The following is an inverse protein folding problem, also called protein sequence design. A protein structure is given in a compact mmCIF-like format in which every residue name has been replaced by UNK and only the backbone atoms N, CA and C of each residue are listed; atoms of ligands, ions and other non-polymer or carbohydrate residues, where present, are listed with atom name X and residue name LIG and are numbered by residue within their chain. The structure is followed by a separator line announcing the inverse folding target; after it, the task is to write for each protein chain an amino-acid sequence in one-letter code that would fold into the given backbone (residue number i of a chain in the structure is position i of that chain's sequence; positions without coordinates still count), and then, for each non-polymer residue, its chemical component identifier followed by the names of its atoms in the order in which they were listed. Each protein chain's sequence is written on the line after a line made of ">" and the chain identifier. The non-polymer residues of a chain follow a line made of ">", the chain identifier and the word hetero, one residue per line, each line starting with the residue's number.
data_IF_946958746598
#
_entry.id   IF_946958746598
#
_cell.length_a   1.000
_cell.length_b   1.000
_cell.length_c   1.000
_cell.angle_alpha   90.00
_cell.angle_beta   90.00
_cell.angle_gamma   90.00
#
_symmetry.space_group_name_H-M   'P 1'
#
loop_
_entity.id
_entity.type
_entity.pdbx_description
1 polymer ?
#
# COMPACT_ATOMS: atom_id res chain seq x y z
N UNK A 1 -6.49 9.38 -1.65
CA UNK A 1 -5.87 10.66 -1.34
C UNK A 1 -4.07 10.93 -1.26
N UNK A 2 -3.64 11.90 -1.97
CA UNK A 2 -2.25 11.66 -2.30
C UNK A 2 -1.45 11.93 -0.64
N UNK A 3 -0.48 11.11 -0.52
CA UNK A 3 0.23 10.75 0.92
C UNK A 3 1.04 12.65 0.95
N UNK A 4 0.51 13.50 1.81
CA UNK A 4 0.97 14.68 1.81
C UNK A 4 1.63 14.84 3.80
N UNK A 5 3.55 14.54 3.21
CA UNK A 5 4.33 14.89 4.45
C UNK A 5 3.35 15.86 5.43
N UNK A 6 2.63 15.56 6.52
CA UNK A 6 2.51 16.84 7.75
C UNK A 6 3.61 16.96 8.20
N UNK A 7 3.52 18.32 9.06
CA UNK A 7 5.10 18.49 9.74
C UNK A 7 5.28 17.88 10.69
N UNK A 8 3.89 17.05 10.95
CA UNK A 8 4.58 16.46 12.82
C UNK A 8 4.88 14.98 12.12
N UNK A 9 4.47 14.09 11.15
CA UNK A 9 4.53 13.21 10.54
C UNK A 9 5.60 12.86 10.00
N UNK A 10 5.94 13.61 8.99
CA UNK A 10 6.90 13.55 7.73
C UNK A 10 6.66 12.74 6.91
N UNK A 11 7.41 12.38 6.03
CA UNK A 11 7.25 11.06 5.11
C UNK A 11 8.76 10.46 4.01
N UNK A 12 9.53 9.38 4.41
CA UNK A 12 10.72 9.88 3.26
C UNK A 12 10.94 8.99 2.30
N UNK A 13 9.42 8.57 2.37
CA UNK A 13 8.87 7.74 1.14
C UNK A 13 7.20 7.33 0.55
N UNK A 14 6.77 7.91 -0.89
CA UNK A 14 5.75 8.41 -1.20
C UNK A 14 5.40 8.12 -2.09
N UNK A 15 6.06 7.42 -2.94
CA UNK A 15 5.80 6.17 -3.87
C UNK A 15 7.49 5.37 -4.09
N UNK A 16 7.16 3.99 -4.98
CA UNK A 16 8.06 3.14 -5.53
C UNK A 16 7.66 1.93 -6.31
N UNK A 17 8.60 1.75 -6.97
CA UNK A 17 8.11 0.25 -7.43
C UNK A 17 8.33 -1.04 -6.78
N UNK A 18 7.23 -2.12 -6.48
CA UNK A 18 7.78 -3.28 -5.91
C UNK A 18 8.35 -4.09 -7.06
N UNK A 19 9.61 -4.78 -6.39
CA UNK A 19 9.92 -5.68 -7.80
C UNK A 19 9.91 -7.31 -6.82
N UNK A 20 10.93 -8.26 -7.93
CA UNK A 20 10.15 -9.78 -6.89
C UNK A 20 10.91 -9.33 -5.27
N UNK A 21 11.73 -8.96 -4.93
CA UNK A 21 11.68 -8.79 -3.48
C UNK A 21 10.51 -8.42 -2.75
N UNK A 22 9.49 -9.22 -2.20
CA UNK A 22 9.09 -8.69 -1.29
C UNK A 22 9.02 -7.73 0.08
N UNK A 23 8.24 -6.15 -0.31
CA UNK A 23 7.95 -5.19 0.93
C UNK A 23 7.26 -5.61 2.01
N UNK A 24 8.33 -5.54 3.25
CA UNK A 24 7.47 -5.86 4.62
C UNK A 24 7.00 -4.61 4.95
N UNK A 25 5.99 -4.16 5.48
CA UNK A 25 5.77 -3.00 5.98
C UNK A 25 5.24 -3.53 7.60
N UNK A 26 5.73 -2.54 8.64
CA UNK A 26 4.92 -2.81 10.37
C UNK A 26 4.61 -1.49 10.36
N UNK A 27 3.38 -1.17 10.82
CA UNK A 27 2.64 -0.41 11.39
C UNK A 27 2.93 0.02 12.53
N UNK A 28 3.39 1.34 13.01
CA UNK A 28 4.04 1.94 14.23
C UNK A 28 2.74 2.94 14.08
N UNK A 29 1.86 3.36 13.77
CA UNK A 29 0.78 3.88 13.81
C UNK A 29 -0.13 3.91 14.91
N UNK A 30 -0.69 5.07 15.60
CA UNK A 30 -2.03 4.23 16.30
C UNK A 30 -3.37 3.96 15.04
N UNK A 31 -4.86 3.90 16.22
CA UNK A 31 -5.61 3.46 15.69
C UNK A 31 -6.16 4.27 14.72
N UNK A 32 -6.89 3.04 13.59
CA UNK A 32 -7.80 4.21 13.08
C UNK A 32 -6.96 4.26 11.45
N UNK A 33 -6.05 3.23 11.67
CA UNK A 33 -5.08 3.35 9.89
C UNK A 33 -5.59 2.48 8.85
N UNK A 34 -5.25 2.31 7.94
CA UNK A 34 -6.00 2.07 7.27
C UNK A 34 -5.12 1.92 5.78
N UNK A 35 -5.38 0.66 4.68
CA UNK A 35 -4.56 0.39 3.62
C UNK A 35 -5.56 -0.07 2.57
N UNK A 36 -5.45 0.92 1.87
CA UNK A 36 -6.31 0.87 0.35
C UNK A 36 -6.15 1.11 -1.02
N UNK A 37 -6.36 0.68 -1.86
CA UNK A 37 -5.74 0.04 -3.50
C UNK A 37 -7.21 0.53 -4.49
N UNK A 38 -6.50 1.09 -5.86
CA UNK A 38 -7.52 1.26 -6.60
C UNK A 38 -8.24 2.69 -6.29
N UNK A 39 -7.93 3.49 -5.43
CA UNK A 39 -8.76 4.49 -4.82
C UNK A 39 -9.85 4.22 -4.01
N UNK A 40 -10.09 3.44 -3.75
CA UNK A 40 -11.30 2.96 -3.29
C UNK A 40 -11.19 2.97 -1.43
N UNK A 41 -11.97 3.54 -0.96
CA UNK A 41 -11.26 3.52 0.38
C UNK A 41 -12.30 2.59 1.36
N UNK A 42 -12.87 2.14 0.73
CA UNK A 42 -14.51 1.97 1.50
C UNK A 42 -14.05 -0.05 1.26
N UNK A 43 -12.95 -0.25 0.60
CA UNK A 43 -12.31 -1.78 0.66
C UNK A 43 -11.08 -0.94 1.17
N UNK A 44 -11.22 -1.11 2.46
CA UNK A 44 -9.86 -0.90 3.30
C UNK A 44 -9.42 -2.25 4.21
N UNK A 45 -8.19 -2.43 4.30
CA UNK A 45 -7.92 -3.44 5.07
C UNK A 45 -7.35 -2.83 6.62
N UNK A 46 -7.79 -2.80 7.83
CA UNK A 46 -7.37 -1.85 8.67
C UNK A 46 -5.96 -2.80 9.08
N UNK A 47 -5.55 -1.08 9.70
CA UNK A 47 -3.41 -1.37 9.93
C UNK A 47 -3.21 -0.61 10.75
N UNK A 48 -3.72 -0.96 11.88
CA UNK A 48 -3.51 -0.78 13.17
C UNK A 48 -2.15 -1.00 13.63
N UNK A 49 -1.91 -0.31 14.79
CA UNK A 49 -0.44 -1.07 15.70
C UNK A 49 0.04 -2.50 15.77
N UNK A 50 1.06 -2.42 15.19
CA UNK A 50 1.93 -3.84 15.21
C UNK A 50 1.55 -4.48 14.27
N UNK A 51 0.19 -4.57 13.52
CA UNK A 51 0.39 -4.94 12.28
C UNK A 51 1.29 -5.16 11.45
N UNK A 52 1.35 -5.65 10.32
CA UNK A 52 2.37 -5.93 9.38
C UNK A 52 2.02 -6.66 8.37
N UNK A 53 2.21 -6.15 7.08
CA UNK A 53 1.46 -6.41 5.31
C UNK A 53 2.85 -6.88 4.48
N UNK A 54 3.12 -7.78 4.28
CA UNK A 54 3.54 -7.94 3.23
C UNK A 54 3.06 -7.38 1.68
N UNK A 55 3.67 -6.84 0.51
CA UNK A 55 3.55 -6.59 -0.84
C UNK A 55 4.84 -7.42 -1.41
N UNK A 56 4.09 -7.83 -2.35
CA UNK A 56 4.66 -8.38 -3.65
C UNK A 56 3.96 -8.74 -5.03
N UNK A 57 4.72 -8.41 -6.08
CA UNK A 57 3.75 -8.76 -7.51
C UNK A 57 3.08 -10.22 -7.04
N UNK A 58 1.66 -10.27 -8.04
CA UNK A 58 0.96 -11.22 -7.60
C UNK A 58 1.32 -12.37 -8.72
N UNK A 59 1.38 -14.13 -8.39
CA UNK A 59 1.43 -14.84 -9.15
C UNK A 59 1.05 -14.99 -10.83
N UNK A 60 -0.05 -14.31 -10.44
CA UNK A 60 -1.42 -14.35 -11.80
C UNK A 60 -0.91 -12.79 -12.32
N UNK A 61 -1.06 -12.70 -13.66
CA UNK A 61 -1.32 -11.29 -14.18
C UNK A 61 -2.79 -11.45 -15.10
N UNK A 62 -3.10 -10.30 -14.96
CA UNK A 62 -4.47 -10.37 -16.51
C UNK A 62 -4.14 -9.86 -17.15
N UNK A 63 -3.86 -11.28 -18.53
CA UNK A 63 -3.51 -10.39 -20.12
C UNK A 63 -4.91 -10.14 -20.78
N UNK A 64 -5.01 -8.77 -20.99
CA UNK A 64 -5.77 -7.84 -21.85
C UNK A 64 -5.42 -8.42 -23.17
N UNK A 65 -6.67 -8.76 -24.26
CA UNK A 65 -6.30 -9.25 -25.10
C UNK A 65 -6.68 -7.81 -25.94
N UNK A 66 -5.60 -7.04 -26.77
CA UNK A 66 -5.98 -6.16 -28.20
C UNK A 66 -6.22 -6.20 -29.14
N UNK A 67 -7.19 -6.44 -30.64
CA UNK A 67 -7.26 -6.49 -31.67
C UNK A 67 -6.00 -5.05 -32.25
N UNK A 68 -5.40 -5.89 -33.20
CA UNK A 68 -4.23 -5.64 -34.05
C UNK A 68 -4.36 -5.03 -35.57
#
# INVERSE_FOLDING_TARGET
>A
REPFPSVATATSLRAGKITECPLLITSRMNEGRVIFADGIEQDFIAFDWGRQVRLAPASRALHLVVDG
#
